data_IF_603049997491
#
_entry.id   IF_603049997491
#
_cell.length_a   1.000
_cell.length_b   1.000
_cell.length_c   1.000
_cell.angle_alpha   90.00
_cell.angle_beta   90.00
_cell.angle_gamma   90.00
#
_symmetry.space_group_name_H-M   'P 1'
#
loop_
_entity.id
_entity.type
_entity.pdbx_description
1 polymer ?
#
# COMPACT_ATOMS: atom_id res chain seq x y z
N UNK A 1 20.89 -9.67 15.30
CA UNK A 1 20.38 -9.74 16.54
C UNK A 1 19.69 -9.38 16.81
N UNK A 2 18.24 -9.84 16.98
CA UNK A 2 16.91 -9.47 17.27
C UNK A 2 16.26 -8.41 18.82
N UNK A 3 15.55 -7.77 17.64
CA UNK A 3 14.95 -6.30 18.66
C UNK A 3 14.81 -6.38 20.36
N UNK A 4 15.25 -5.58 20.87
CA UNK A 4 14.84 -5.38 22.43
C UNK A 4 13.63 -5.60 22.72
N UNK A 5 12.52 -5.05 22.07
CA UNK A 5 11.23 -5.38 22.61
C UNK A 5 10.91 -6.39 22.24
N UNK A 6 11.15 -7.05 21.02
CA UNK A 6 10.48 -8.36 20.51
C UNK A 6 11.12 -9.46 21.70
N UNK A 7 12.07 -9.44 22.19
CA UNK A 7 12.99 -10.13 23.39
C UNK A 7 12.31 -10.07 24.69
N UNK A 8 11.50 -8.52 25.53
CA UNK A 8 10.92 -7.72 26.59
C UNK A 8 9.90 -8.73 26.28
N UNK A 9 8.76 -8.37 25.46
CA UNK A 9 7.54 -8.77 25.30
C UNK A 9 7.07 -10.10 25.41
N UNK A 10 8.30 -11.18 25.27
CA UNK A 10 8.57 -12.69 24.65
C UNK A 10 8.35 -13.16 26.58
N UNK A 11 8.92 -12.86 27.50
CA UNK A 11 8.93 -13.39 28.35
C UNK A 11 7.26 -13.02 29.41
N UNK A 12 6.14 -12.77 29.09
CA UNK A 12 5.24 -13.00 29.34
C UNK A 12 3.66 -12.63 28.26
N UNK A 13 4.23 -12.82 27.00
CA UNK A 13 2.81 -12.34 25.75
C UNK A 13 3.39 -13.45 24.67
N UNK A 14 2.61 -13.70 23.93
CA UNK A 14 2.44 -14.31 22.35
C UNK A 14 3.03 -12.90 21.41
N UNK A 15 3.78 -13.11 20.94
CA UNK A 15 4.57 -11.54 20.41
C UNK A 15 4.34 -11.99 19.11
N UNK A 16 3.30 -11.43 18.14
CA UNK A 16 3.70 -10.87 17.02
C UNK A 16 4.03 -9.73 16.35
N UNK A 17 5.09 -9.38 14.90
CA UNK A 17 5.94 -8.87 14.76
C UNK A 17 5.79 -8.81 13.66
N UNK A 18 5.92 -7.41 13.26
CA UNK A 18 5.51 -6.77 11.61
C UNK A 18 6.89 -5.87 11.58
N UNK A 19 7.97 -6.43 10.72
CA UNK A 19 8.77 -5.67 10.22
C UNK A 19 8.46 -4.53 9.48
N UNK A 20 9.07 -2.83 9.91
CA UNK A 20 9.35 -2.26 8.19
C UNK A 20 10.00 -2.54 7.35
N UNK A 21 10.94 -3.17 7.49
CA UNK A 21 11.32 -3.80 5.84
C UNK A 21 11.46 -5.61 5.92
N UNK A 22 11.14 -5.80 4.93
CA UNK A 22 10.96 -7.46 5.24
C UNK A 22 12.49 -7.94 4.97
N UNK A 23 13.56 -7.47 4.66
CA UNK A 23 14.90 -8.04 4.77
C UNK A 23 15.46 -8.16 5.95
N UNK A 24 14.50 -7.58 7.33
CA UNK A 24 14.88 -7.03 8.94
C UNK A 24 14.43 -8.61 9.25
N UNK A 25 13.50 -9.74 8.97
CA UNK A 25 12.74 -10.42 9.28
C UNK A 25 13.66 -11.15 9.87
N UNK A 26 14.90 -11.33 10.21
CA UNK A 26 15.87 -12.30 10.98
C UNK A 26 15.99 -11.31 12.75
N UNK A 27 15.75 -9.96 12.61
CA UNK A 27 16.02 -9.53 13.72
C UNK A 27 14.85 -9.35 14.60
N UNK A 28 13.76 -9.66 14.00
CA UNK A 28 12.24 -10.41 14.42
C UNK A 28 12.07 -12.18 15.17
N UNK A 29 13.03 -12.63 14.73
CA UNK A 29 13.07 -14.50 14.60
C UNK A 29 12.69 -14.89 16.14
N UNK A 30 12.82 -14.37 17.07
CA UNK A 30 12.01 -14.59 18.20
C UNK A 30 10.36 -14.18 19.13
N UNK A 31 10.07 -13.81 17.70
CA UNK A 31 8.35 -13.26 17.66
C UNK A 31 8.17 -14.73 17.81
N UNK A 32 6.58 -14.80 17.82
CA UNK A 32 5.99 -16.31 17.81
C UNK A 32 5.43 -16.55 16.30
N UNK A 33 4.42 -15.00 15.91
CA UNK A 33 4.50 -15.13 14.53
C UNK A 33 5.71 -13.67 13.92
N UNK A 34 5.75 -13.50 12.59
CA UNK A 34 5.86 -12.51 11.89
C UNK A 34 5.02 -12.41 10.86
N UNK A 35 4.51 -10.90 10.80
CA UNK A 35 3.63 -10.44 9.54
C UNK A 35 4.72 -9.59 8.35
N UNK A 36 3.74 -9.91 6.94
CA UNK A 36 4.68 -9.07 6.31
C UNK A 36 3.95 -7.66 5.87
N UNK A 37 3.06 -7.89 6.43
CA UNK A 37 2.10 -6.29 6.57
C UNK A 37 1.30 -6.51 7.84
N UNK A 38 1.27 -5.15 8.68
CA UNK A 38 0.53 -4.46 9.51
C UNK A 38 -1.23 -4.91 9.43
N UNK A 39 -1.58 -5.06 7.68
CA UNK A 39 -2.99 -5.17 7.65
C UNK A 39 -2.97 -6.82 7.33
N UNK A 40 -2.07 -7.31 7.68
CA UNK A 40 -2.28 -8.77 7.41
C UNK A 40 -2.74 -9.25 9.26
N UNK A 41 -3.00 -8.23 9.65
CA UNK A 41 -3.06 -8.85 11.69
C UNK A 41 -4.41 -9.08 11.66
N UNK A 42 -4.66 -10.19 12.05
CA UNK A 42 -6.04 -10.82 12.59
C UNK A 42 -6.41 -10.91 13.82
N UNK A 43 -6.39 -9.82 15.00
CA UNK A 43 -6.35 -10.18 16.30
C UNK A 43 -6.96 -10.69 16.91
N UNK A 44 -8.58 -11.57 15.92
CA UNK A 44 -9.37 -12.57 16.36
C UNK A 44 -8.45 -13.49 16.67
N UNK A 45 -7.63 -13.86 16.14
CA UNK A 45 -6.73 -15.12 16.15
C UNK A 45 -6.16 -15.43 17.97
N UNK A 46 -5.77 -14.39 18.09
CA UNK A 46 -5.34 -14.38 19.52
C UNK A 46 -6.42 -14.13 20.60
N UNK A 47 -7.78 -13.73 20.13
CA UNK A 47 -8.89 -13.88 21.28
C UNK A 47 -8.80 -12.12 21.26
N UNK A 48 -8.13 -11.55 20.62
CA UNK A 48 -8.54 -9.59 20.88
C UNK A 48 -9.71 -9.42 19.89
N UNK A 49 -10.49 -8.39 20.24
CA UNK A 49 -11.62 -7.51 19.07
C UNK A 49 -11.03 -7.79 17.76
N UNK A 50 -11.85 -7.72 17.14
CA UNK A 50 -11.58 -7.23 15.92
C UNK A 50 -11.64 -5.35 15.61
N UNK A 51 -10.64 -5.46 15.00
CA UNK A 51 -10.31 -3.91 14.88
C UNK A 51 -11.77 -3.07 14.37
N UNK A 52 -11.87 -2.46 15.01
CA UNK A 52 -13.64 -1.55 14.85
C UNK A 52 -13.97 -0.54 13.52
N UNK A 53 -12.40 -0.36 12.94
CA UNK A 53 -12.50 0.45 11.69
C UNK A 53 -12.45 -0.44 10.64
N UNK A 54 -12.41 -2.10 10.48
CA UNK A 54 -12.32 -2.68 9.96
C UNK A 54 -13.66 -2.97 8.50
N UNK A 55 -14.50 -2.46 9.28
CA UNK A 55 -15.66 -2.88 8.67
C UNK A 55 -16.42 -4.09 8.48
N UNK A 56 -17.36 -5.02 8.13
CA UNK A 56 -18.32 -5.98 8.66
C UNK A 56 -17.90 -6.84 7.23
N UNK A 57 -17.20 -6.51 5.92
CA UNK A 57 -16.31 -7.42 4.87
C UNK A 57 -14.75 -6.96 5.05
N UNK A 58 -13.77 -8.01 4.94
CA UNK A 58 -12.24 -7.95 4.74
C UNK A 58 -12.14 -6.83 4.29
N UNK A 59 -12.48 -5.70 4.52
CA UNK A 59 -11.87 -4.30 3.73
C UNK A 59 -11.43 -3.71 5.07
N UNK A 60 -10.30 -3.20 4.95
CA UNK A 60 -10.03 -2.39 6.12
C UNK A 60 -10.17 -0.66 5.65
N UNK A 61 -10.96 -0.34 6.26
CA UNK A 61 -11.55 1.10 5.68
C UNK A 61 -10.62 2.47 5.81
N UNK A 62 -8.84 1.78 5.75
CA UNK A 62 -8.39 2.70 6.06
C UNK A 62 -7.42 3.57 4.62
N UNK A 63 -8.34 4.99 4.44
CA UNK A 63 -7.32 5.57 3.41
C UNK A 63 -6.11 5.84 3.59
N UNK A 64 -5.07 5.65 3.07
CA UNK A 64 -3.80 5.98 3.07
C UNK A 64 -3.88 7.01 1.69
N UNK A 65 -3.47 7.97 2.15
CA UNK A 65 -2.74 8.88 0.70
C UNK A 65 -1.24 8.81 0.74
N UNK A 66 -0.81 8.90 -0.76
CA UNK A 66 0.56 9.09 -1.36
C UNK A 66 0.86 9.99 -2.08
N UNK A 67 1.22 11.06 -2.31
CA UNK A 67 1.38 11.77 -3.74
C UNK A 67 3.13 11.39 -4.05
N UNK A 68 2.85 11.32 -5.28
CA UNK A 68 4.39 11.17 -5.92
C UNK A 68 4.31 11.40 -7.48
N UNK A 69 5.27 11.64 -8.30
CA UNK A 69 5.83 12.04 -9.18
C UNK A 69 5.92 10.49 -10.18
N UNK A 70 5.57 9.90 -11.82
CA UNK A 70 6.28 8.98 -11.98
C UNK A 70 7.41 8.97 -12.86
N UNK A 71 7.96 8.05 -12.16
CA UNK A 71 9.36 7.76 -12.34
C UNK A 71 9.84 6.48 -13.69
N UNK A 72 8.47 5.50 -14.17
CA UNK A 72 8.55 4.58 -15.23
C UNK A 72 7.46 4.41 -15.81
N UNK A 73 7.00 4.07 -16.20
CA UNK A 73 6.24 3.08 -17.49
C UNK A 73 6.22 2.10 -18.19
N UNK A 74 5.40 0.97 -17.89
CA UNK A 74 4.85 0.23 -19.04
C UNK A 74 3.31 0.22 -19.19
N UNK A 75 2.88 0.29 -20.47
CA UNK A 75 1.75 0.53 -21.28
C UNK A 75 1.72 -1.31 -21.95
N UNK A 76 0.01 -2.24 -21.28
CA UNK A 76 -0.45 -3.24 -22.23
C UNK A 76 -1.69 -2.56 -22.71
N UNK A 77 -2.68 -3.34 -23.68
CA UNK A 77 -3.79 -2.74 -24.01
C UNK A 77 -4.60 -3.05 -22.95
N UNK A 78 -4.56 -3.79 -22.22
CA UNK A 78 -5.84 -3.61 -20.92
C UNK A 78 -5.66 -2.68 -19.88
N UNK A 79 -4.54 -2.20 -19.43
CA UNK A 79 -3.97 -1.73 -18.18
C UNK A 79 -2.96 -0.87 -18.97
N UNK A 80 -2.65 0.16 -17.50
CA UNK A 80 -1.43 0.55 -17.86
C UNK A 80 -0.62 0.75 -16.43
N UNK A 81 0.36 0.07 -16.20
CA UNK A 81 1.49 0.04 -14.89
C UNK A 81 2.18 0.84 -14.76
N UNK A 82 2.01 2.00 -13.45
CA UNK A 82 3.32 2.70 -13.41
C UNK A 82 4.12 2.18 -12.61
N UNK A 83 5.66 2.42 -11.97
CA UNK A 83 6.25 2.36 -11.32
C UNK A 83 7.33 3.51 -10.60
N UNK A 84 6.10 3.67 -9.56
CA UNK A 84 6.75 5.11 -8.26
C UNK A 84 7.99 4.02 -7.29
N UNK A 85 8.86 4.99 -7.14
CA UNK A 85 9.77 4.69 -6.17
C UNK A 85 9.57 5.76 -5.20
N UNK A 86 8.96 5.54 -4.09
CA UNK A 86 8.92 6.38 -2.56
C UNK A 86 10.53 6.42 -1.86
N UNK A 87 11.24 7.64 -2.10
CA UNK A 87 12.47 7.67 -1.66
C UNK A 87 12.47 9.02 -0.55
N UNK A 88 13.15 9.01 1.04
CA UNK A 88 13.25 10.30 0.87
C UNK A 88 13.47 9.83 3.03
N UNK A 89 12.61 8.97 3.37
CA UNK A 89 12.61 8.13 4.92
C UNK A 89 11.40 9.51 5.64
N UNK A 90 11.06 10.25 5.15
CA UNK A 90 10.03 11.29 5.36
C UNK A 90 8.59 10.69 5.94
N UNK A 91 8.46 11.12 7.72
CA UNK A 91 7.07 10.16 8.06
C UNK A 91 5.96 11.08 7.19
N UNK A 92 5.81 11.42 6.77
CA UNK A 92 4.62 12.67 6.00
C UNK A 92 4.17 11.31 4.43
N UNK A 93 4.83 9.93 4.40
CA UNK A 93 4.78 9.12 3.32
C UNK A 93 4.18 7.92 4.11
N UNK A 94 3.48 7.06 3.17
CA UNK A 94 2.80 5.37 3.34
C UNK A 94 3.57 5.00 4.17
N UNK A 95 2.48 4.15 5.44
CA UNK A 95 3.33 3.39 6.23
C UNK A 95 4.28 2.45 5.86
N UNK A 96 5.71 2.13 6.23
CA UNK A 96 6.27 1.01 5.72
C UNK A 96 5.90 -0.54 5.76
N UNK A 97 4.78 -0.59 7.09
CA UNK A 97 5.00 -1.65 7.51
C UNK A 97 3.05 -1.85 6.71
N UNK A 98 2.77 -1.08 5.96
CA UNK A 98 1.87 -1.62 4.82
C UNK A 98 2.20 -1.92 3.85
N UNK A 99 1.88 -3.64 3.05
CA UNK A 99 2.36 -4.13 1.98
C UNK A 99 1.40 -5.18 1.61
N UNK A 100 1.48 -5.30 -0.16
CA UNK A 100 0.14 -6.09 -0.20
C UNK A 100 -0.45 -5.37 -1.26
N UNK A 101 -1.79 -5.98 -1.70
CA UNK A 101 -2.63 -5.42 -2.65
C UNK A 101 -2.95 -4.39 -2.45
N UNK A 102 -3.64 -3.49 -2.82
CA UNK A 102 -4.42 -2.11 -2.36
C UNK A 102 -5.36 -1.89 -3.04
N UNK A 103 -6.64 -1.64 -3.24
CA UNK A 103 -7.55 -0.75 -3.89
C UNK A 103 -7.42 0.81 -4.00
N UNK A 104 -8.02 1.40 -4.77
CA UNK A 104 -8.00 2.89 -4.62
C UNK A 104 -8.36 3.38 -5.69
N UNK A 105 -7.58 5.06 -5.45
CA UNK A 105 -7.91 5.76 -6.55
C UNK A 105 -6.84 6.99 -6.64
N UNK A 106 -6.40 6.97 -8.37
CA UNK A 106 -5.45 7.70 -8.30
C UNK A 106 -5.79 9.15 -9.37
N UNK A 107 -5.32 9.90 -8.71
CA UNK A 107 -5.68 11.36 -9.18
C UNK A 107 -4.34 12.20 -10.24
N UNK A 108 -4.28 11.79 -11.50
CA UNK A 108 -3.82 12.37 -12.52
C UNK A 108 -3.98 14.17 -12.67
N UNK A 109 -2.71 14.57 -12.92
CA UNK A 109 -3.30 16.47 -13.13
C UNK A 109 -3.79 16.82 -14.15
N UNK A 110 -3.55 15.39 -15.03
CA UNK A 110 -3.99 16.21 -16.32
C UNK A 110 -5.45 15.74 -17.02
N UNK A 111 -5.49 14.38 -16.31
CA UNK A 111 -6.04 13.72 -17.12
C UNK A 111 -7.54 13.15 -16.10
N UNK A 112 -7.62 13.20 -14.52
CA UNK A 112 -8.70 13.50 -13.39
C UNK A 112 -8.06 11.87 -12.75
N UNK A 113 -9.50 11.67 -12.34
CA UNK A 113 -9.42 10.53 -11.70
C UNK A 113 -10.00 9.40 -12.18
N UNK A 114 -8.70 8.33 -11.74
CA UNK A 114 -9.35 6.76 -12.36
C UNK A 114 -9.11 5.71 -10.93
N UNK A 115 -9.72 4.86 -11.18
CA UNK A 115 -10.11 3.67 -10.20
C UNK A 115 -8.63 2.72 -10.68
N UNK A 116 -8.01 2.29 -9.51
CA UNK A 116 -6.88 1.98 -9.35
C UNK A 116 -6.91 0.81 -8.32
N UNK A 117 -6.12 -0.37 -9.06
CA UNK A 117 -5.29 -1.71 -7.72
C UNK A 117 -3.87 -1.04 -7.95
N UNK A 118 -3.17 -1.38 -6.86
CA UNK A 118 -1.90 -1.26 -6.65
C UNK A 118 -1.24 -2.66 -5.85
N UNK A 119 0.10 -3.23 -6.19
CA UNK A 119 0.78 -3.61 -5.94
C UNK A 119 1.55 -2.82 -4.93
N UNK A 120 1.77 -2.97 -3.82
CA UNK A 120 2.53 -2.01 -2.52
C UNK A 120 3.83 -2.95 -2.21
N UNK A 121 5.54 -2.93 -2.08
CA UNK A 121 6.15 -3.59 -1.65
C UNK A 121 7.60 -3.00 -1.48
N UNK A 122 8.56 -3.54 -1.24
CA UNK A 122 9.80 -3.20 -1.09
C UNK A 122 10.59 -3.87 -2.21
N UNK A 123 11.96 -3.23 -2.88
CA UNK A 123 13.13 -3.52 -3.76
C UNK A 123 13.84 -3.44 -3.09
N UNK A 124 14.92 -4.80 -2.68
CA UNK A 124 16.03 -4.75 -2.29
C UNK A 124 17.00 -5.21 -2.58
N UNK A 125 16.91 -5.08 -4.20
CA UNK A 125 18.14 -5.21 -5.41
C UNK A 125 19.25 -4.33 -5.41
N UNK A 126 19.01 -3.50 -4.80
CA UNK A 126 19.80 -2.46 -4.39
C UNK A 126 20.41 -2.10 -2.77
N UNK A 127 21.77 -1.36 -2.66
CA UNK A 127 22.33 -1.11 -1.21
C UNK A 127 21.39 -0.86 -0.21
N UNK A 128 20.62 0.22 -1.13
CA UNK A 128 19.24 0.86 -0.50
C UNK A 128 18.04 0.22 -0.41
N UNK A 129 17.33 -0.33 0.25
CA UNK A 129 16.01 -0.49 0.31
C UNK A 129 15.20 0.38 -0.16
N UNK A 130 14.60 0.45 -1.30
CA UNK A 130 13.27 1.53 -1.87
C UNK A 130 12.05 0.77 -1.60
N UNK A 131 11.05 1.99 -1.60
CA UNK A 131 10.09 1.72 -1.51
C UNK A 131 9.69 1.08 -3.04
N UNK A 132 9.03 0.58 -3.18
CA UNK A 132 8.01 0.45 -5.00
C UNK A 132 6.42 0.31 -4.55
N UNK A 133 5.60 0.93 -5.64
CA UNK A 133 4.37 0.95 -5.67
C UNK A 133 4.08 1.14 -7.11
N UNK A 134 3.08 0.04 -7.18
CA UNK A 134 3.03 -0.50 -9.09
C UNK A 134 1.45 -0.40 -9.07
N UNK A 135 1.06 0.78 -9.34
CA UNK A 135 -0.45 0.96 -9.70
C UNK A 135 -0.66 0.44 -10.97
N UNK A 136 -1.93 0.35 -11.06
CA UNK A 136 -2.39 -0.07 -12.05
C UNK A 136 -4.25 0.32 -12.30
N UNK A 137 -4.04 1.51 -13.25
CA UNK A 137 -5.35 2.30 -13.61
C UNK A 137 -6.13 1.41 -14.47
N UNK A 138 -7.44 1.74 -14.29
CA UNK A 138 -8.48 1.36 -14.93
C UNK A 138 -8.86 1.92 -15.89
N UNK A 139 -8.76 2.07 -16.99
CA UNK A 139 -8.99 3.17 -18.73
C UNK A 139 -7.44 3.38 -18.80
N UNK A 140 -7.64 4.11 -20.30
CA UNK A 140 -6.86 4.54 -21.13
C UNK A 140 -6.21 6.08 -20.65
N UNK A 141 -5.06 5.94 -20.23
CA UNK A 141 -4.05 7.27 -20.03
C UNK A 141 -2.89 7.64 -21.21
N UNK A 142 -2.94 8.54 -21.34
CA UNK A 142 -2.42 8.84 -22.43
C UNK A 142 -0.62 10.11 -21.72
N UNK A 143 0.16 9.95 -21.92
CA UNK A 143 1.21 10.29 -22.21
C UNK A 143 1.48 11.18 -20.36
N UNK A 144 1.73 10.41 -19.74
CA UNK A 144 2.12 10.22 -18.03
C UNK A 144 3.59 11.08 -17.65
N UNK A 145 4.04 11.41 -18.74
CA UNK A 145 5.49 12.20 -18.87
C UNK A 145 5.51 13.24 -17.94
N UNK A 146 6.05 13.05 -16.93
CA UNK A 146 6.59 14.31 -15.65
C UNK A 146 5.07 14.65 -15.25
N UNK A 147 3.77 13.64 -15.33
CA UNK A 147 2.94 13.69 -14.33
C UNK A 147 2.64 13.63 -13.31
N UNK A 148 2.48 14.45 -12.15
CA UNK A 148 2.20 14.60 -11.10
C UNK A 148 0.68 13.44 -10.30
N UNK A 149 1.28 12.64 -10.02
CA UNK A 149 -0.03 11.43 -9.45
C UNK A 149 -0.16 11.59 -7.93
N UNK A 150 -1.67 11.65 -7.39
CA UNK A 150 -1.33 10.89 -6.24
C UNK A 150 -2.63 10.29 -6.24
N UNK A 151 -1.86 9.25 -5.32
CA UNK A 151 -2.30 8.17 -4.65
C UNK A 151 -3.21 8.03 -3.84
N UNK A 152 -4.58 7.01 -3.82
CA UNK A 152 -5.30 7.39 -2.57
C UNK A 152 -5.86 5.67 -2.48
N UNK A 153 -5.38 4.96 -1.46
CA UNK A 153 -5.46 3.88 -0.88
C UNK A 153 -6.94 3.89 0.06
N UNK A 154 -7.72 3.30 -0.51
CA UNK A 154 -8.94 3.00 0.59
C UNK A 154 -9.39 1.17 1.12
N UNK A 155 -8.67 0.63 0.67
CA UNK A 155 -8.68 -0.91 0.39
C UNK A 155 -7.61 -1.73 0.28
N UNK A 156 -7.50 -2.58 1.10
CA UNK A 156 -6.68 -4.09 1.14
C UNK A 156 -7.78 -4.93 0.26
N UNK A 157 -6.77 -6.11 -0.36
CA UNK A 157 -7.01 -7.16 -1.02
C UNK A 157 -6.69 -8.19 -0.51
N UNK A 158 -5.29 -8.75 -0.50
CA UNK A 158 -4.47 -9.24 -0.18
C UNK A 158 -2.85 -9.34 0.27
N UNK A 159 -2.38 -9.86 0.63
CA UNK A 159 -0.61 -10.04 0.61
C UNK A 159 -0.40 -10.17 -0.58
N UNK A 160 1.30 -9.73 -0.39
CA UNK A 160 1.90 -10.32 -1.65
C UNK A 160 2.64 -12.05 -1.56
N UNK A 161 2.45 -12.12 -2.78
CA UNK A 161 3.10 -14.04 -2.36
C UNK A 161 4.81 -13.70 -1.97
N UNK A 162 4.64 -14.93 -1.17
CA UNK A 162 6.38 -15.38 -0.51
C UNK A 162 6.59 -16.28 -1.04
N UNK A 163 7.21 -15.77 -2.52
CA UNK A 163 8.79 -16.64 -3.02
C UNK A 163 9.60 -16.20 -2.64
N UNK A 164 10.62 -16.73 -2.16
CA UNK A 164 11.92 -16.08 -1.68
C UNK A 164 13.03 -15.52 -2.67
N UNK A 165 12.17 -15.34 -3.53
CA UNK A 165 13.01 -14.12 -5.35
C UNK A 165 11.93 -12.99 -5.29
N UNK A 166 12.55 -11.96 -4.26
CA UNK A 166 11.61 -10.58 -4.31
C UNK A 166 12.90 -9.62 -5.14
N UNK A 167 12.20 -10.00 -6.58
CA UNK A 167 13.36 -9.47 -7.26
C UNK A 167 11.91 -8.73 -8.44
N UNK A 168 10.66 -8.54 -8.62
CA UNK A 168 9.48 -7.53 -8.71
C UNK A 168 8.93 -7.56 -7.65
N UNK A 169 8.01 -6.91 -7.60
CA UNK A 169 6.55 -6.50 -6.52
C UNK A 169 5.77 -7.12 -7.58
N UNK A 170 4.89 -7.84 -7.22
CA UNK A 170 4.26 -8.68 -7.93
C UNK A 170 2.93 -7.94 -8.52
N UNK A 171 2.62 -8.48 -9.83
CA UNK A 171 1.83 -7.38 -10.38
C UNK A 171 0.15 -7.75 -9.68
N UNK A 172 -0.63 -7.01 -9.50
CA UNK A 172 -2.02 -7.40 -9.17
C UNK A 172 -2.43 -8.43 -10.58
N UNK A 173 -3.26 -9.07 -10.13
CA UNK A 173 -3.95 -10.07 -11.49
C UNK A 173 -5.29 -9.93 -11.67
N UNK A 174 -6.60 -10.69 -12.71
CA UNK A 174 -7.06 -10.09 -12.99
C UNK A 174 -8.18 -9.96 -12.12
N UNK A 175 -7.99 -11.05 -11.26
CA UNK A 175 -9.14 -11.38 -9.80
C UNK A 175 -8.93 -9.94 -8.97
N UNK A 176 -7.59 -9.21 -8.75
CA UNK A 176 -7.26 -8.29 -7.98
C UNK A 176 -8.06 -7.00 -8.37
N UNK A 177 -8.06 -7.51 -9.92
CA UNK A 177 -8.49 -6.08 -11.06
C UNK A 177 -10.49 -5.98 -10.76
N UNK A 178 -10.21 -7.31 -10.87
CA UNK A 178 -11.94 -7.45 -10.76
C UNK A 178 -12.62 -7.13 -9.21
N UNK A 179 -11.96 -7.52 -8.27
CA UNK A 179 -12.22 -7.05 -6.94
C UNK A 179 -12.27 -5.83 -6.61
N UNK A 180 -10.95 -5.09 -6.81
CA UNK A 180 -10.81 -3.33 -6.86
C UNK A 180 -11.81 -2.30 -7.41
N UNK A 181 -12.10 -3.12 -9.04
CA UNK A 181 -13.22 -2.49 -9.70
C UNK A 181 -14.80 -2.27 -9.21
N UNK A 182 -14.92 -3.79 -8.31
CA UNK A 182 -16.79 -3.68 -7.86
C UNK A 182 -16.42 -3.25 -6.39
N UNK A 183 -15.35 -3.23 -5.55
CA UNK A 183 -15.02 -2.68 -4.49
C UNK A 183 -15.12 -1.09 -4.93
N UNK A 184 -14.50 -0.11 -5.70
CA UNK A 184 -14.64 1.24 -5.79
C UNK A 184 -16.01 1.32 -6.22
N UNK A 185 -17.27 0.90 -6.75
CA UNK A 185 -18.50 0.97 -6.74
C UNK A 185 -19.30 1.02 -5.41
N UNK A 186 -18.67 0.59 -4.19
CA UNK A 186 -19.64 1.06 -3.23
C UNK A 186 -19.36 2.07 -2.61
N UNK A 187 -20.80 2.91 -2.15
CA UNK A 187 -20.62 3.82 -1.19
C UNK A 187 -19.60 4.64 -0.75
N UNK A 188 -18.93 3.22 -0.13
CA UNK A 188 -18.04 3.22 1.32
C UNK A 188 -16.94 3.72 0.39
N UNK A 189 -16.42 3.27 -0.59
CA UNK A 189 -15.20 3.58 -1.05
C UNK A 189 -15.07 4.48 -2.36
N UNK A 190 -15.96 5.17 -2.45
CA UNK A 190 -16.92 6.55 -3.44
C UNK A 190 -15.75 7.78 -3.78
N UNK A 191 -15.96 8.16 -4.93
CA UNK A 191 -14.71 9.47 -4.99
C UNK A 191 -14.56 10.81 -3.76
N UNK A 192 -15.68 10.39 -2.64
CA UNK A 192 -15.46 11.94 -2.02
C UNK A 192 -14.63 11.74 -1.15
N UNK A 193 -13.50 10.60 -1.11
CA UNK A 193 -12.12 10.74 -0.31
C UNK A 193 -11.52 11.02 -0.88
N UNK A 194 -11.56 11.23 -2.64
CA UNK A 194 -9.83 11.83 -3.51
C UNK A 194 -10.30 13.34 -3.14
N UNK A 195 -11.43 13.55 -3.20
CA UNK A 195 -12.33 15.25 -3.39
C UNK A 195 -11.51 15.82 -2.27
N UNK A 196 -11.67 15.38 -0.41
CA UNK A 196 -10.99 15.93 0.10
C UNK A 196 -9.76 15.61 0.24
N UNK A 197 -9.27 14.72 -0.12
CA UNK A 197 -7.79 14.58 -0.39
C UNK A 197 -7.03 15.95 -1.26
N UNK A 198 -8.09 16.63 -2.28
CA UNK A 198 -7.51 17.58 -3.25
C UNK A 198 -7.73 18.63 -1.93
N UNK A 199 -8.73 18.98 -1.44
CA UNK A 199 -9.08 20.05 -0.26
C UNK A 199 -7.80 20.44 0.08
N UNK A 200 -7.04 19.63 1.33
CA UNK A 200 -6.22 19.71 1.62
C UNK A 200 -4.45 19.55 1.02
N UNK A 201 -4.54 19.30 0.06
CA UNK A 201 -3.59 19.48 -0.85
C UNK A 201 -3.55 20.86 -1.34
N UNK A 202 -4.86 21.57 -1.54
CA UNK A 202 -4.67 23.08 -1.90
C UNK A 202 -4.17 24.16 -1.12
N UNK A 203 -4.78 23.64 0.76
CA UNK A 203 -4.13 24.64 1.69
C UNK A 203 -3.02 24.35 2.34
N UNK A 204 -2.08 23.89 1.88
CA UNK A 204 -0.59 23.54 1.75
C UNK A 204 0.12 24.31 0.64
N UNK A 205 -0.48 24.65 -0.04
CA UNK A 205 0.25 25.72 -1.35
C UNK A 205 -0.46 26.82 -1.61
N UNK A 206 -0.96 27.95 -0.40
CA UNK A 206 -0.91 28.73 -1.02
C UNK A 206 0.47 29.71 -0.02
N UNK A 207 0.86 30.16 -1.48
CA UNK A 207 2.42 31.12 -0.92
C UNK A 207 1.71 32.32 0.17
N UNK A 208 2.35 32.55 1.29
CA UNK A 208 2.51 33.78 2.05
C UNK A 208 3.23 34.51 1.64
#
# INVERSE_FOLDING_TARGET
MASVGVKVAKHGATVVAVPSLQNQIERYSVADHILHSLLDFQPELWGLPALDDWGSKRFANRAFACQRSVTRRVSSKECMLLSIEADDGSYNSFPDQVTGILLGWANLQRQGIFKMVAAVGWDFSSAVSKRTIKPYLFGEAYNLDEEAVHLVFVGYIRKLYDEENILEVNTPTKEDAAIAWAALDLPQFSKEVVTKAKAESYILHQPT
#
